data_IF_323770024389
#
_entry.id   IF_323770024389
#
_cell.length_a   1.000
_cell.length_b   1.000
_cell.length_c   1.000
_cell.angle_alpha   90.00
_cell.angle_beta   90.00
_cell.angle_gamma   90.00
#
_symmetry.space_group_name_H-M   'P 1'
#
loop_
_entity.id
_entity.type
_entity.pdbx_description
1 polymer ?
#
# COMPACT_ATOMS: atom_id res chain seq x y z
N UNK A 1 -12.92 -3.72 15.08
CA UNK A 1 -12.62 -5.19 14.20
C UNK A 1 -13.05 -4.86 12.62
N UNK A 2 -14.63 -4.70 12.47
CA UNK A 2 -14.95 -5.07 11.05
C UNK A 2 -14.25 -3.76 10.54
N UNK A 3 -14.19 -2.66 10.66
CA UNK A 3 -13.43 -1.23 10.11
C UNK A 3 -12.13 -1.50 10.20
N UNK A 4 -11.49 -2.38 10.69
CA UNK A 4 -9.92 -2.43 10.49
C UNK A 4 -9.56 -3.82 9.53
N UNK A 5 -10.56 -4.61 9.18
CA UNK A 5 -10.91 -5.48 8.10
C UNK A 5 -11.04 -4.60 6.56
N UNK A 6 -11.90 -3.83 6.63
CA UNK A 6 -11.86 -3.25 5.42
C UNK A 6 -10.92 -2.28 5.27
N UNK A 7 -10.15 -1.96 6.19
CA UNK A 7 -9.06 -0.70 5.65
C UNK A 7 -7.70 -1.87 5.01
N UNK A 8 -7.77 -3.31 5.59
CA UNK A 8 -6.48 -3.86 5.46
C UNK A 8 -7.07 -5.00 4.35
N UNK A 9 -8.05 -5.31 3.68
CA UNK A 9 -8.32 -5.49 2.34
C UNK A 9 -8.34 -4.19 1.30
N UNK A 10 -9.03 -3.31 1.72
CA UNK A 10 -8.53 -2.55 0.59
C UNK A 10 -6.66 -1.51 0.63
N UNK A 11 -6.09 -1.72 1.12
CA UNK A 11 -4.91 -1.71 1.52
C UNK A 11 -3.97 -2.69 0.70
N UNK A 12 -4.52 -4.10 0.79
CA UNK A 12 -4.22 -5.24 -0.08
C UNK A 12 -4.44 -5.10 -1.43
N UNK A 13 -6.20 -4.56 -1.63
CA UNK A 13 -6.20 -4.32 -3.35
C UNK A 13 -5.39 -3.24 -3.75
N UNK A 14 -5.32 -2.55 -3.28
CA UNK A 14 -4.79 -1.23 -3.76
C UNK A 14 -3.22 -1.52 -3.95
N UNK A 15 -2.60 -2.33 -3.02
CA UNK A 15 -0.68 -2.45 -3.06
C UNK A 15 -1.12 -3.65 -4.22
N UNK A 16 -1.57 -4.37 -4.78
CA UNK A 16 -1.75 -5.27 -5.54
C UNK A 16 -1.89 -4.79 -7.26
N UNK A 17 -2.44 -3.94 -7.06
CA UNK A 17 -2.75 -3.23 -8.45
C UNK A 17 -1.73 -2.25 -8.69
N UNK A 18 -1.33 -1.64 -7.92
CA UNK A 18 0.38 -0.90 -7.80
C UNK A 18 1.42 -1.71 -8.40
N UNK A 19 1.61 -2.97 -7.50
CA UNK A 19 2.49 -3.62 -7.97
C UNK A 19 2.52 -4.41 -9.39
N UNK A 20 0.79 -4.84 -9.23
CA UNK A 20 0.74 -5.27 -11.08
C UNK A 20 0.88 -4.26 -12.19
N UNK A 21 0.24 -3.40 -11.98
CA UNK A 21 0.90 -1.78 -13.06
C UNK A 21 2.11 -1.93 -12.84
N UNK A 22 3.09 -2.05 -12.29
CA UNK A 22 4.39 -1.69 -12.37
C UNK A 22 5.26 -2.98 -13.08
N UNK A 23 4.57 -4.48 -12.67
CA UNK A 23 5.06 -4.93 -13.43
C UNK A 23 4.36 -5.15 -14.71
N UNK A 24 3.69 -4.34 -15.33
CA UNK A 24 3.10 -3.95 -16.56
C UNK A 24 3.40 -3.29 -17.73
N UNK A 25 4.46 -2.55 -16.94
CA UNK A 25 5.05 -1.04 -17.26
C UNK A 25 6.43 -1.58 -17.62
N UNK A 26 6.85 -3.14 -17.01
CA UNK A 26 7.99 -3.55 -17.53
C UNK A 26 9.40 -2.85 -16.82
N UNK A 27 8.70 -2.65 -15.29
CA UNK A 27 9.42 -2.88 -14.16
C UNK A 27 10.05 -3.68 -13.85
N UNK A 28 11.39 -3.45 -12.85
CA UNK A 28 12.12 -5.41 -12.55
C UNK A 28 11.18 -5.21 -10.85
N UNK A 29 10.07 -6.07 -11.50
CA UNK A 29 9.20 -6.41 -10.28
C UNK A 29 9.71 -8.09 -9.86
N UNK A 30 10.49 -8.28 -8.97
CA UNK A 30 10.61 -9.64 -8.12
C UNK A 30 9.54 -10.36 -6.94
N UNK A 31 9.78 -11.54 -6.43
CA UNK A 31 8.73 -11.92 -6.07
C UNK A 31 8.88 -10.95 -4.49
N UNK A 32 9.96 -10.54 -4.03
CA UNK A 32 9.94 -9.85 -3.01
C UNK A 32 9.20 -8.45 -2.76
N UNK A 33 8.94 -8.03 -4.13
CA UNK A 33 8.15 -6.74 -4.13
C UNK A 33 7.09 -6.60 -3.88
N UNK A 34 6.24 -8.70 -4.51
CA UNK A 34 5.20 -8.70 -4.15
C UNK A 34 4.88 -9.17 -2.81
N UNK A 35 5.61 -9.88 -1.78
CA UNK A 35 5.69 -9.26 -0.47
C UNK A 35 5.81 -8.30 0.16
N UNK A 36 6.42 -7.66 0.34
CA UNK A 36 6.83 -6.18 0.74
C UNK A 36 5.86 -5.51 0.25
N UNK A 37 5.14 -5.03 -0.64
CA UNK A 37 4.13 -4.54 -1.10
C UNK A 37 2.89 -4.84 -0.61
N UNK A 38 2.57 -5.99 -0.88
CA UNK A 38 1.31 -6.74 0.18
C UNK A 38 1.43 -6.00 1.38
N UNK A 39 2.31 -6.41 2.21
CA UNK A 39 2.46 -6.50 3.21
C UNK A 39 2.17 -4.71 3.65
N UNK A 40 2.95 -3.93 3.32
CA UNK A 40 3.13 -2.41 3.25
C UNK A 40 1.72 -1.82 2.92
N UNK A 41 1.19 -2.67 2.04
CA UNK A 41 0.13 -2.06 1.83
C UNK A 41 -1.29 -2.07 2.53
N UNK A 42 -1.29 -3.03 3.32
CA UNK A 42 -2.12 -2.65 4.48
C UNK A 42 -2.10 -2.38 5.67
N UNK A 43 -0.72 -1.81 6.05
CA UNK A 43 -0.20 -1.63 7.06
C UNK A 43 -0.16 0.29 6.72
N UNK A 44 -0.01 0.33 5.76
CA UNK A 44 -0.09 1.88 5.33
C UNK A 44 -1.33 2.36 4.97
N UNK A 45 -2.63 1.39 4.70
CA UNK A 45 -3.92 1.90 4.75
C UNK A 45 -4.52 2.06 6.36
N UNK A 46 -4.00 1.39 7.01
CA UNK A 46 -4.51 1.27 8.85
C UNK A 46 -3.77 2.23 8.93
N UNK A 47 -2.74 2.70 9.02
CA UNK A 47 -1.73 3.50 9.45
C UNK A 47 -2.26 5.26 9.17
N UNK A 48 -2.93 5.25 7.89
CA UNK A 48 -3.17 6.38 7.21
C UNK A 48 -4.56 6.57 7.80
N UNK A 49 -5.09 5.67 7.83
CA UNK A 49 -6.48 5.64 8.15
C UNK A 49 -6.33 6.33 9.42
N UNK A 50 -5.99 5.97 10.55
CA UNK A 50 -5.76 6.21 12.19
C UNK A 50 -5.18 7.54 12.00
N UNK A 51 -4.12 7.95 11.53
CA UNK A 51 -3.40 8.84 12.00
C UNK A 51 -4.48 10.36 11.52
N UNK A 52 -4.65 10.26 10.44
CA UNK A 52 -5.20 11.26 9.09
C UNK A 52 -6.76 11.02 9.53
N UNK A 53 -7.41 10.62 10.18
CA UNK A 53 -8.81 10.23 10.18
C UNK A 53 -9.72 11.84 10.26
N UNK A 54 -10.48 11.55 9.43
CA UNK A 54 -11.72 12.86 8.67
C UNK A 54 -10.87 14.11 8.41
N UNK A 55 -9.08 14.29 8.48
CA UNK A 55 -8.94 15.11 8.76
C UNK A 55 -9.00 15.55 6.45
N UNK A 56 -8.62 14.42 5.85
CA UNK A 56 -8.51 14.81 4.00
C UNK A 56 -9.99 13.79 3.66
N UNK A 57 -10.04 14.32 2.35
CA UNK A 57 -10.90 13.21 1.63
C UNK A 57 -12.20 12.97 2.38
N UNK A 58 -12.87 11.91 1.23
CA UNK A 58 -14.65 11.67 1.57
C UNK A 58 -14.49 10.42 2.77
N UNK A 59 -15.04 10.12 3.66
CA UNK A 59 -15.26 9.29 4.56
C UNK A 59 -16.32 8.33 4.27
N UNK A 60 -15.79 7.05 3.99
CA UNK A 60 -16.81 6.17 3.30
C UNK A 60 -17.06 4.75 4.39
N UNK A 61 -18.29 4.55 5.20
CA UNK A 61 -18.17 3.73 6.10
C UNK A 61 -17.43 3.96 7.37
N UNK A 62 -17.13 5.19 7.69
CA UNK A 62 -16.18 5.13 8.95
C UNK A 62 -14.29 5.03 7.93
N UNK A 63 -14.16 5.58 6.95
CA UNK A 63 -12.89 5.31 6.47
C UNK A 63 -12.55 6.18 5.32
N UNK A 64 -11.24 6.77 6.07
CA UNK A 64 -10.92 7.93 4.99
C UNK A 64 -9.70 7.83 3.68
N UNK A 65 -10.83 7.38 2.66
CA UNK A 65 -10.10 6.78 1.60
C UNK A 65 -9.40 7.08 0.66
N UNK A 66 -8.63 8.59 1.04
CA UNK A 66 -7.57 9.04 0.32
C UNK A 66 -6.65 9.39 1.25
N UNK A 67 -6.74 9.52 2.53
CA UNK A 67 -5.39 8.79 3.25
C UNK A 67 -4.81 7.53 3.36
N UNK A 68 -6.18 6.69 3.18
CA UNK A 68 -6.18 4.99 2.93
C UNK A 68 -5.26 4.74 1.32
N UNK A 69 -5.36 5.83 0.66
CA UNK A 69 -5.42 5.56 -0.81
C UNK A 69 -3.64 5.76 -1.20
N UNK A 70 -2.97 6.88 -0.48
CA UNK A 70 -1.95 7.62 -0.45
C UNK A 70 -1.13 6.09 0.17
N UNK A 71 -1.14 6.12 1.75
CA UNK A 71 -0.88 5.25 2.70
C UNK A 71 -0.34 3.93 1.64
N UNK A 72 -1.17 3.12 0.99
CA UNK A 72 -1.46 1.94 0.42
C UNK A 72 -0.46 2.46 -0.97
N UNK A 73 -0.07 3.30 -1.53
CA UNK A 73 0.58 3.58 -2.42
C UNK A 73 2.14 3.73 -1.98
N UNK A 74 2.19 5.09 -0.67
CA UNK A 74 3.62 5.35 -0.80
C UNK A 74 4.46 4.29 0.18
N UNK A 75 3.66 3.22 0.95
CA UNK A 75 4.83 2.86 2.25
C UNK A 75 5.02 1.55 0.42
N UNK A 76 4.47 0.61 0.04
CA UNK A 76 4.89 -0.26 -0.95
C UNK A 76 5.83 0.92 -1.95
N UNK A 77 5.84 1.63 -2.56
CA UNK A 77 6.95 2.47 -3.32
C UNK A 77 8.08 2.51 -2.69
N UNK A 78 8.41 3.07 -1.31
CA UNK A 78 8.96 2.90 0.16
C UNK A 78 9.95 1.17 -0.09
N UNK A 79 9.21 0.81 -0.12
CA UNK A 79 9.24 -1.17 0.14
C UNK A 79 10.07 -1.35 -1.39
N UNK A 80 9.45 -0.82 -2.23
CA UNK A 80 10.11 -1.71 -3.61
C UNK A 80 11.15 -0.91 -3.80
N UNK A 81 11.58 0.62 -3.36
CA UNK A 81 12.78 1.46 -3.16
C UNK A 81 13.84 0.63 -2.89
N UNK A 82 13.59 0.19 -1.51
CA UNK A 82 14.92 -0.69 -0.55
C UNK A 82 14.98 -2.37 -1.09
N UNK A 83 14.14 -2.95 -1.13
CA UNK A 83 14.12 -4.09 -2.15
C UNK A 83 14.89 -4.41 -3.24
N UNK A 84 14.63 -2.91 -4.35
CA UNK A 84 15.29 -2.57 -5.48
C UNK A 84 16.87 -2.33 -4.74
N UNK A 85 17.57 -1.73 -4.46
CA UNK A 85 18.56 -1.47 -3.72
C UNK A 85 18.91 -2.24 -2.89
N UNK A 86 18.39 -2.84 -2.61
CA UNK A 86 19.22 -4.80 -1.92
C UNK A 86 19.69 -6.19 -2.89
N UNK A 87 18.79 -5.47 -3.90
CA UNK A 87 19.70 -6.52 -5.26
C UNK A 87 20.43 -5.65 -6.04
N UNK A 88 20.99 -4.59 -6.09
CA UNK A 88 22.14 -4.08 -6.62
C UNK A 88 22.93 -4.10 -6.11
N UNK A 89 23.08 -4.57 -4.80
CA UNK A 89 24.42 -4.80 -4.10
C UNK A 89 24.81 -6.35 -3.86
N UNK A 90 24.49 -7.11 -4.77
CA UNK A 90 24.95 -8.83 -5.30
C UNK A 90 25.46 -8.83 -6.29
#
# INVERSE_FOLDING_TARGET
MISTAITILFGHAVSMLVTFTAYKLKFRVTLAHWIVNWVLGAIGAVAANELLFKQFGPVIFGQTILPMLAGSIVLPGVGSWIVSRLQTKK
#
